data_IF_308997127876
#
_entry.id   IF_308997127876
#
_cell.length_a   1.000
_cell.length_b   1.000
_cell.length_c   1.000
_cell.angle_alpha   90.00
_cell.angle_beta   90.00
_cell.angle_gamma   90.00
#
_symmetry.space_group_name_H-M   'P 1'
#
loop_
_entity.id
_entity.type
_entity.pdbx_description
1 polymer ?
#
# COMPACT_ATOMS: atom_id res chain seq x y z
N UNK A 1 65.26 -13.92 10.64
CA UNK A 1 64.82 -13.87 11.98
C UNK A 1 63.52 -12.92 12.18
N UNK A 2 62.52 -14.31 12.95
CA UNK A 2 61.16 -13.49 13.27
C UNK A 2 61.53 -12.09 14.34
N UNK A 3 60.36 -11.68 14.18
CA UNK A 3 60.08 -11.04 16.05
C UNK A 3 58.64 -10.40 15.53
N UNK A 4 57.63 -11.50 15.92
CA UNK A 4 55.88 -11.48 16.05
C UNK A 4 55.85 -10.43 17.42
N UNK A 5 55.42 -9.48 16.91
CA UNK A 5 54.95 -8.48 17.91
C UNK A 5 53.10 -8.70 17.99
N UNK A 6 53.14 -9.68 18.92
CA UNK A 6 51.97 -10.47 19.62
C UNK A 6 51.08 -8.64 20.28
N UNK A 7 50.06 -8.45 19.01
CA UNK A 7 49.08 -7.44 19.35
C UNK A 7 47.79 -8.15 20.67
N UNK A 8 48.23 -8.16 21.71
CA UNK A 8 46.96 -8.78 22.40
C UNK A 8 45.74 -7.77 22.09
N UNK A 9 45.21 -8.63 21.21
CA UNK A 9 43.40 -8.78 21.36
C UNK A 9 42.91 -9.22 22.50
N UNK A 10 42.75 -8.33 23.26
CA UNK A 10 42.02 -8.21 24.80
C UNK A 10 40.21 -8.30 23.69
N UNK A 11 39.99 -9.64 23.71
CA UNK A 11 38.20 -9.97 23.44
C UNK A 11 37.60 -9.11 24.52
N UNK A 12 36.95 -8.42 24.17
CA UNK A 12 35.96 -7.33 25.35
C UNK A 12 34.97 -8.47 24.71
N UNK A 13 34.41 -9.06 25.53
CA UNK A 13 33.14 -9.96 25.97
C UNK A 13 32.08 -8.74 25.42
N UNK A 14 31.51 -8.87 24.38
CA UNK A 14 29.80 -8.12 24.39
C UNK A 14 29.21 -8.52 25.36
N UNK A 15 28.93 -7.33 26.35
CA UNK A 15 27.86 -7.58 27.31
C UNK A 15 26.62 -7.59 26.55
N UNK A 16 25.72 -8.67 26.39
CA UNK A 16 24.56 -8.64 25.69
C UNK A 16 23.57 -7.75 26.31
N UNK A 17 23.68 -5.91 25.84
CA UNK A 17 22.43 -5.08 26.10
C UNK A 17 21.68 -5.33 24.72
N UNK A 18 20.47 -5.98 25.18
CA UNK A 18 19.13 -6.20 23.85
C UNK A 18 19.04 -4.83 23.23
N UNK A 19 19.68 -4.73 22.14
CA UNK A 19 20.01 -3.27 21.34
C UNK A 19 18.63 -3.97 20.23
N UNK A 20 17.55 -3.01 20.56
CA UNK A 20 16.79 -3.13 19.28
C UNK A 20 17.44 -2.71 18.00
N UNK A 21 17.64 -3.33 17.07
CA UNK A 21 18.32 -3.52 15.63
C UNK A 21 16.99 -2.50 14.67
N UNK A 22 17.44 -1.77 14.32
CA UNK A 22 16.73 -1.31 13.26
C UNK A 22 15.60 -1.63 12.47
N UNK A 23 16.25 -3.17 12.11
CA UNK A 23 15.51 -3.59 11.26
C UNK A 23 14.46 -4.49 11.96
N UNK A 24 14.63 -5.04 13.56
CA UNK A 24 13.50 -5.41 14.18
C UNK A 24 12.43 -4.30 14.38
N UNK A 25 12.86 -2.94 14.46
CA UNK A 25 12.16 -2.08 14.98
C UNK A 25 10.62 -1.75 13.41
N UNK A 26 11.68 -2.30 11.92
CA UNK A 26 11.11 -1.72 11.13
C UNK A 26 9.94 -2.79 10.87
N UNK A 27 10.15 -4.35 11.10
CA UNK A 27 9.53 -5.55 10.90
C UNK A 27 8.89 -5.38 12.20
N UNK A 28 8.52 -4.90 13.45
CA UNK A 28 7.78 -4.91 14.14
C UNK A 28 6.16 -3.67 14.09
N UNK A 29 6.99 -2.32 13.24
CA UNK A 29 6.76 -1.32 12.57
C UNK A 29 5.29 -2.02 11.97
N UNK A 30 5.86 -2.94 10.35
CA UNK A 30 4.90 -3.40 9.74
C UNK A 30 3.80 -4.19 10.22
N UNK A 31 4.27 -5.63 10.91
CA UNK A 31 3.60 -6.13 11.97
C UNK A 31 2.53 -5.44 12.51
N UNK A 32 2.36 -4.65 13.65
CA UNK A 32 1.25 -3.55 14.14
C UNK A 32 0.41 -3.38 12.77
N UNK A 33 0.64 -3.07 11.84
CA UNK A 33 -0.49 -2.27 10.40
C UNK A 33 -0.90 -3.86 10.18
N UNK A 34 -0.34 -4.85 9.61
CA UNK A 34 -0.59 -6.00 8.95
C UNK A 34 -1.31 -7.52 9.76
N UNK A 35 -0.70 -7.73 10.43
CA UNK A 35 -1.46 -8.22 12.02
C UNK A 35 -2.70 -8.08 12.88
N UNK A 36 -2.96 -6.86 13.05
CA UNK A 36 -3.76 -6.49 14.33
C UNK A 36 -5.24 -7.01 14.21
N UNK A 37 -5.82 -7.22 13.10
CA UNK A 37 -7.09 -7.14 12.62
C UNK A 37 -7.36 -8.50 12.78
N UNK A 38 -6.90 -9.77 12.53
CA UNK A 38 -6.55 -11.43 13.09
C UNK A 38 -6.69 -11.27 14.54
N UNK A 39 -5.71 -10.57 14.68
CA UNK A 39 -5.48 -10.74 16.44
C UNK A 39 -6.67 -9.96 17.23
N UNK A 40 -7.68 -8.94 16.45
CA UNK A 40 -8.76 -8.57 17.54
C UNK A 40 -9.85 -9.19 16.65
N UNK A 41 -10.25 -10.07 16.39
CA UNK A 41 -11.09 -10.99 15.58
C UNK A 41 -11.23 -12.20 16.87
N UNK A 42 -9.70 -12.30 17.34
CA UNK A 42 -10.18 -13.28 18.29
C UNK A 42 -10.06 -12.94 19.62
N UNK A 43 -10.32 -11.42 19.73
CA UNK A 43 -10.74 -10.70 21.16
C UNK A 43 -9.75 -10.02 21.74
N UNK A 44 -8.90 -9.69 20.80
CA UNK A 44 -8.10 -8.28 21.45
C UNK A 44 -9.25 -7.16 21.31
N UNK A 45 -8.65 -6.16 21.95
CA UNK A 45 -9.26 -4.73 22.28
C UNK A 45 -8.69 -4.08 20.70
N UNK A 46 -10.20 -3.34 20.29
CA UNK A 46 -10.09 -2.73 18.71
C UNK A 46 -9.16 -1.76 19.13
N UNK A 47 -8.55 -1.06 20.13
CA UNK A 47 -7.18 -0.22 20.43
C UNK A 47 -6.01 -0.84 19.20
N UNK A 48 -5.33 -2.04 19.75
CA UNK A 48 -4.37 -2.14 18.56
C UNK A 48 -4.64 -2.35 17.61
N UNK A 49 -5.04 -1.83 16.33
CA UNK A 49 -5.76 -1.27 15.42
C UNK A 49 -4.92 -0.08 15.16
N UNK A 50 -4.79 0.52 16.07
CA UNK A 50 -3.76 2.04 16.53
C UNK A 50 -2.16 2.15 16.41
N UNK A 51 -1.95 1.01 16.94
CA UNK A 51 -0.58 1.17 17.01
C UNK A 51 0.29 1.19 16.60
N UNK A 52 0.24 0.94 14.66
CA UNK A 52 0.89 1.18 14.11
C UNK A 52 1.31 3.05 13.64
N UNK A 53 0.38 3.34 13.95
CA UNK A 53 0.00 4.90 13.97
C UNK A 53 1.17 5.39 15.33
N UNK A 54 1.73 4.32 16.13
CA UNK A 54 3.23 4.89 16.87
C UNK A 54 4.51 4.41 16.32
N UNK A 55 4.15 2.80 15.75
CA UNK A 55 5.64 2.51 15.68
C UNK A 55 5.94 3.30 14.46
N UNK A 56 5.35 2.99 13.27
CA UNK A 56 5.78 3.72 12.22
C UNK A 56 6.37 4.77 12.34
N UNK A 57 6.46 5.84 12.77
CA UNK A 57 6.68 6.88 13.22
C UNK A 57 7.86 6.76 14.06
N UNK A 58 7.96 6.06 14.66
CA UNK A 58 9.10 5.45 15.94
C UNK A 58 10.12 4.84 15.49
N UNK A 59 10.00 4.17 14.42
CA UNK A 59 11.01 2.93 13.74
C UNK A 59 11.67 4.21 12.34
N UNK A 60 10.80 4.90 12.10
CA UNK A 60 11.14 6.04 11.11
C UNK A 60 12.26 7.42 11.70
N UNK A 61 12.08 7.38 13.09
CA UNK A 61 12.50 8.37 14.13
C UNK A 61 13.93 7.79 13.77
N UNK A 62 14.21 6.92 14.90
CA UNK A 62 14.89 5.50 15.18
C UNK A 62 16.17 5.73 13.83
N UNK A 63 15.43 5.42 12.58
CA UNK A 63 16.62 4.81 11.49
C UNK A 63 17.00 6.37 10.94
N UNK A 64 16.19 7.46 11.29
CA UNK A 64 17.06 8.69 10.71
C UNK A 64 18.00 9.17 11.66
N UNK A 65 17.85 8.85 12.82
CA UNK A 65 18.94 9.79 14.29
C UNK A 65 19.54 8.63 14.25
N UNK A 66 19.71 7.67 14.20
CA UNK A 66 21.03 6.41 14.23
C UNK A 66 21.67 5.78 13.49
N UNK A 67 20.96 6.18 12.28
CA UNK A 67 21.71 5.86 10.80
C UNK A 67 22.74 7.03 10.65
N UNK A 68 23.64 6.49 10.18
CA UNK A 68 25.63 7.22 9.92
C UNK A 68 25.01 7.39 7.91
N UNK A 69 24.50 7.61 7.71
CA UNK A 69 24.16 7.42 5.99
C UNK A 69 25.04 9.04 5.51
N UNK A 70 26.22 8.00 4.98
CA UNK A 70 26.91 9.36 4.23
C UNK A 70 26.76 9.44 2.47
N UNK A 71 25.85 9.27 2.15
CA UNK A 71 25.15 9.03 0.67
C UNK A 71 24.49 10.67 0.74
N UNK A 72 25.25 11.85 -0.06
CA UNK A 72 24.76 12.98 -0.27
C UNK A 72 23.13 12.58 -1.06
N UNK A 73 23.21 12.05 -2.09
CA UNK A 73 21.87 11.57 -2.99
C UNK A 73 20.78 11.02 -2.00
N UNK A 74 21.34 10.18 -1.14
CA UNK A 74 20.22 9.64 0.09
C UNK A 74 19.98 10.64 0.76
N UNK A 75 20.08 11.28 1.43
CA UNK A 75 19.93 12.31 2.53
C UNK A 75 19.36 13.52 1.83
N UNK A 76 19.90 13.86 0.47
CA UNK A 76 18.80 14.82 -0.53
C UNK A 76 17.11 14.31 -0.69
N UNK A 77 17.25 13.10 -0.91
CA UNK A 77 15.69 12.39 -1.35
C UNK A 77 15.01 12.13 0.27
N UNK A 78 15.56 11.79 1.60
CA UNK A 78 15.08 11.41 2.86
C UNK A 78 14.54 13.17 2.83
N UNK A 79 15.14 14.06 2.73
CA UNK A 79 14.84 15.38 3.27
C UNK A 79 13.75 16.18 2.40
N UNK A 80 14.01 16.12 0.91
CA UNK A 80 12.87 16.17 -0.08
C UNK A 80 11.33 15.38 0.44
N UNK A 81 11.31 14.10 0.67
CA UNK A 81 10.19 13.18 1.72
C UNK A 81 9.42 14.25 2.85
N UNK A 82 10.89 14.45 3.46
CA UNK A 82 10.44 15.17 5.28
C UNK A 82 9.60 16.11 4.98
N UNK A 83 10.59 17.32 3.74
CA UNK A 83 9.65 18.39 3.58
C UNK A 83 8.33 18.38 3.44
N UNK A 84 8.15 17.76 2.29
CA UNK A 84 6.70 17.27 1.65
C UNK A 84 5.84 16.71 2.73
N UNK A 85 6.28 15.88 3.76
CA UNK A 85 5.53 15.31 4.60
C UNK A 85 4.87 16.22 5.61
N UNK A 86 6.02 17.26 6.04
CA UNK A 86 5.55 18.74 6.70
C UNK A 86 4.62 19.64 6.50
N UNK A 87 4.52 19.68 4.71
CA UNK A 87 4.19 20.26 3.79
C UNK A 87 2.27 20.00 4.27
N UNK A 88 2.59 18.55 3.63
CA UNK A 88 1.08 17.98 3.82
C UNK A 88 0.55 18.25 5.34
N UNK A 89 1.18 17.94 6.36
CA UNK A 89 0.76 17.82 7.88
C UNK A 89 0.35 19.83 8.03
N UNK A 90 1.14 20.65 7.02
CA UNK A 90 0.86 21.90 7.67
C UNK A 90 -0.27 22.20 6.90
N UNK A 91 -0.91 21.92 5.42
CA UNK A 91 -2.13 21.80 5.03
C UNK A 91 -3.41 21.32 5.56
N UNK A 92 -3.04 20.01 6.47
CA UNK A 92 -3.93 19.39 7.39
C UNK A 92 -4.43 20.40 8.37
N UNK A 93 -3.48 20.85 8.71
CA UNK A 93 -3.13 21.74 10.07
C UNK A 93 -4.24 23.17 9.91
N UNK A 94 -4.02 23.61 8.70
CA UNK A 94 -4.66 24.63 7.83
C UNK A 94 -6.37 24.29 7.85
N UNK A 95 -6.65 23.57 7.33
CA UNK A 95 -7.89 22.82 6.92
C UNK A 95 -8.90 22.91 7.97
N UNK A 96 -7.94 21.71 9.10
CA UNK A 96 -8.61 21.39 10.69
C UNK A 96 -8.86 22.94 10.93
N UNK A 97 -7.76 23.83 11.06
CA UNK A 97 -8.47 24.92 12.04
C UNK A 97 -9.58 26.13 11.02
N UNK A 98 -9.83 25.88 9.85
CA UNK A 98 -10.80 26.56 8.91
C UNK A 98 -12.15 25.84 9.34
N UNK A 99 -11.65 24.74 9.43
CA UNK A 99 -13.41 24.05 9.30
C UNK A 99 -13.72 23.01 10.66
N UNK A 100 -12.80 23.97 11.48
CA UNK A 100 -13.02 23.68 13.72
C UNK A 100 -12.95 21.62 13.28
N UNK A 101 -11.94 21.16 12.94
CA UNK A 101 -11.49 19.72 12.69
C UNK A 101 -10.58 19.50 14.10
N UNK A 102 -10.84 18.14 15.05
CA UNK A 102 -10.32 17.62 15.93
C UNK A 102 -9.03 17.98 15.93
N UNK A 103 -7.99 17.53 16.58
CA UNK A 103 -6.80 17.29 16.54
C UNK A 103 -6.73 15.77 16.18
N UNK A 104 -7.22 15.25 17.15
CA UNK A 104 -6.84 13.76 16.73
C UNK A 104 -7.71 13.43 15.16
N UNK A 105 -8.22 14.29 14.28
CA UNK A 105 -8.65 14.22 12.75
C UNK A 105 -7.43 14.77 12.09
N UNK A 106 -6.43 15.52 12.67
CA UNK A 106 -5.45 16.18 12.09
C UNK A 106 -4.44 14.76 12.09
N UNK A 107 -4.20 14.27 13.61
CA UNK A 107 -3.36 13.50 14.00
C UNK A 107 -3.52 12.06 12.63
N UNK A 108 -5.10 11.40 13.04
CA UNK A 108 -4.90 10.16 12.24
C UNK A 108 -5.05 10.41 10.70
N UNK A 109 -5.42 11.33 10.48
CA UNK A 109 -5.41 11.92 8.77
C UNK A 109 -4.30 12.16 8.74
N UNK A 110 -3.47 12.58 9.21
CA UNK A 110 -2.01 12.66 8.63
C UNK A 110 -1.13 11.21 8.41
N UNK A 111 -1.38 10.36 9.53
CA UNK A 111 -0.97 8.97 9.95
C UNK A 111 -1.33 8.12 8.64
N UNK A 112 -2.64 7.97 8.55
CA UNK A 112 -3.12 7.37 7.36
C UNK A 112 -2.46 7.36 6.00
N UNK A 113 -2.46 8.74 5.50
CA UNK A 113 -1.84 9.30 4.47
C UNK A 113 0.24 9.28 4.28
N UNK A 114 0.98 9.34 5.77
CA UNK A 114 1.68 9.40 5.41
C UNK A 114 2.53 8.33 5.83
N UNK A 115 1.98 7.02 6.19
CA UNK A 115 3.12 5.95 6.67
C UNK A 115 3.62 5.13 6.21
N UNK A 116 3.39 4.79 5.02
CA UNK A 116 3.79 4.43 3.34
C UNK A 116 5.32 4.89 3.68
N UNK A 117 5.35 6.36 3.38
CA UNK A 117 6.42 7.16 2.88
C UNK A 117 7.36 7.30 4.59
N UNK A 118 6.65 7.22 5.46
CA UNK A 118 7.58 6.63 7.06
C UNK A 118 8.34 6.10 6.73
N UNK A 119 7.41 4.86 7.05
CA UNK A 119 8.18 3.22 6.27
C UNK A 119 8.96 3.11 5.75
N UNK A 120 9.01 3.83 4.40
CA UNK A 120 9.65 3.20 3.38
C UNK A 120 10.66 4.43 3.59
N UNK A 121 11.26 5.52 4.03
CA UNK A 121 12.33 6.17 4.59
C UNK A 121 12.95 5.53 5.51
N UNK A 122 12.48 5.04 6.29
CA UNK A 122 12.82 3.77 7.78
C UNK A 122 13.93 2.79 6.78
N UNK A 123 13.04 2.41 5.65
CA UNK A 123 13.52 1.21 5.17
C UNK A 123 15.08 1.72 4.24
N UNK A 124 14.83 3.03 3.37
CA UNK A 124 15.86 3.70 2.87
C UNK A 124 17.19 3.93 3.31
N UNK A 125 16.85 4.73 4.77
CA UNK A 125 18.34 5.46 5.71
C UNK A 125 18.60 4.37 6.17
N UNK A 126 18.30 3.17 5.98
CA UNK A 126 19.26 2.33 6.51
C UNK A 126 20.22 1.69 5.98
N UNK A 127 21.61 1.34 5.92
CA UNK A 127 22.40 0.74 5.73
C UNK A 127 22.32 -0.58 5.68
N UNK A 128 21.72 -1.95 4.34
CA UNK A 128 21.63 -3.08 4.65
C UNK A 128 22.77 -4.28 4.35
N UNK A 129 23.16 -4.84 5.42
CA UNK A 129 24.23 -6.04 4.95
C UNK A 129 23.11 -7.14 4.08
N UNK A 130 23.52 -7.76 3.38
CA UNK A 130 22.86 -8.94 2.30
C UNK A 130 22.70 -10.25 3.14
N UNK A 131 22.65 -10.07 4.60
CA UNK A 131 21.88 -10.85 5.33
C UNK A 131 21.05 -10.61 6.12
N UNK A 132 20.83 -9.31 6.54
CA UNK A 132 19.69 -8.34 6.97
C UNK A 132 19.07 -7.76 5.98
N UNK A 133 19.08 -7.71 4.84
CA UNK A 133 17.83 -7.95 3.51
C UNK A 133 17.64 -9.23 3.34
N UNK A 134 18.44 -10.16 3.12
CA UNK A 134 18.04 -11.94 3.06
C UNK A 134 16.98 -12.02 4.28
N UNK A 135 16.60 -11.06 5.36
CA UNK A 135 16.07 -11.61 6.47
C UNK A 135 14.68 -10.38 6.01
N UNK A 136 15.14 -9.37 6.13
CA UNK A 136 13.98 -8.43 5.75
C UNK A 136 13.17 -9.15 4.85
N UNK A 137 13.80 -9.47 3.69
CA UNK A 137 12.75 -9.90 2.72
C UNK A 137 12.18 -11.83 2.82
N UNK A 138 12.42 -12.34 3.41
CA UNK A 138 11.98 -13.27 4.24
C UNK A 138 10.77 -13.34 5.04
N UNK A 139 11.13 -12.38 6.00
CA UNK A 139 9.95 -11.69 6.76
C UNK A 139 8.99 -11.05 6.09
N UNK A 140 8.89 -10.61 4.73
CA UNK A 140 7.84 -10.15 3.97
C UNK A 140 7.02 -11.17 3.54
N UNK A 141 8.00 -11.88 2.62
CA UNK A 141 7.10 -13.20 1.78
C UNK A 141 6.34 -14.08 2.87
N UNK A 142 7.66 -14.36 4.33
CA UNK A 142 6.29 -15.20 4.80
C UNK A 142 4.98 -14.45 5.54
N UNK A 143 5.41 -13.32 5.65
CA UNK A 143 3.86 -12.57 6.03
C UNK A 143 2.81 -12.59 5.37
N UNK A 144 3.17 -12.42 3.62
CA UNK A 144 2.17 -12.61 2.69
C UNK A 144 1.92 -14.27 2.70
N UNK A 145 2.60 -15.56 2.62
CA UNK A 145 2.33 -16.22 2.42
C UNK A 145 1.34 -16.62 3.71
N UNK A 146 1.79 -15.94 5.40
CA UNK A 146 0.93 -16.25 5.98
C UNK A 146 -0.91 -15.88 5.73
N UNK A 147 -0.31 -14.65 4.78
CA UNK A 147 -1.71 -13.98 4.53
C UNK A 147 -2.40 -14.54 3.43
N UNK A 148 -1.71 -15.51 2.47
CA UNK A 148 -3.00 -15.97 1.66
C UNK A 148 -3.07 -17.53 2.44
N UNK A 149 -2.17 -18.06 3.14
CA UNK A 149 -2.55 -19.70 3.22
C UNK A 149 -4.10 -19.55 4.57
N UNK A 150 -3.71 -18.39 5.24
CA UNK A 150 -5.17 -17.74 6.20
C UNK A 150 -6.25 -17.70 5.63
N UNK A 151 -6.22 -16.79 3.83
CA UNK A 151 -7.38 -16.55 3.29
C UNK A 151 -7.65 -17.72 2.51
N UNK A 152 -6.90 -19.24 1.93
CA UNK A 152 -7.22 -20.13 1.83
C UNK A 152 -8.32 -21.08 2.39
N UNK A 153 -7.67 -20.82 3.68
CA UNK A 153 -8.37 -21.76 4.94
C UNK A 153 -9.81 -21.22 5.41
N UNK A 154 -9.69 -20.23 5.22
CA UNK A 154 -11.10 -19.27 5.58
C UNK A 154 -11.91 -19.65 4.57
N UNK A 155 -12.02 -20.07 3.73
CA UNK A 155 -13.24 -20.45 2.44
C UNK A 155 -13.98 -21.97 3.12
N UNK A 156 -13.06 -23.07 3.15
CA UNK A 156 -13.73 -24.19 3.94
C UNK A 156 -14.07 -23.88 5.09
N UNK A 157 -13.67 -23.18 5.74
CA UNK A 157 -14.40 -23.04 7.54
C UNK A 157 -15.47 -21.89 7.01
N UNK A 158 -15.41 -20.88 6.29
CA UNK A 158 -16.85 -20.31 6.20
C UNK A 158 -18.01 -21.46 5.64
N UNK A 159 -17.28 -22.20 4.71
CA UNK A 159 -18.48 -23.03 3.82
C UNK A 159 -18.99 -24.04 4.76
N UNK A 160 -18.42 -24.45 6.08
CA UNK A 160 -18.65 -25.43 7.16
C UNK A 160 -19.56 -24.68 8.17
N UNK A 161 -19.73 -23.14 7.99
CA UNK A 161 -20.24 -22.77 9.21
C UNK A 161 -19.58 -22.35 10.45
N UNK A 162 -17.89 -22.94 10.49
CA UNK A 162 -16.95 -22.65 11.52
C UNK A 162 -16.41 -21.10 11.79
N UNK A 163 -17.04 -20.65 10.69
CA UNK A 163 -16.18 -19.28 11.01
C UNK A 163 -17.17 -17.99 10.64
N UNK A 164 -16.79 -16.92 11.01
CA UNK A 164 -17.90 -16.00 11.04
C UNK A 164 -18.14 -14.90 10.13
N UNK A 165 -19.18 -14.84 8.90
CA UNK A 165 -19.07 -13.62 8.22
C UNK A 165 -19.14 -12.58 8.62
N UNK A 166 -19.98 -11.91 9.90
CA UNK A 166 -20.17 -10.99 10.50
C UNK A 166 -21.29 -10.51 9.73
N UNK A 167 -20.87 -9.04 9.02
CA UNK A 167 -22.00 -8.77 7.94
C UNK A 167 -21.73 -8.64 6.48
N UNK A 168 -20.80 -9.52 6.25
CA UNK A 168 -20.49 -9.76 5.17
C UNK A 168 -20.70 -11.00 4.40
N UNK A 169 -20.82 -10.69 3.05
CA UNK A 169 -21.04 -12.40 2.22
C UNK A 169 -19.91 -12.96 2.89
N UNK A 170 -20.37 -14.54 2.47
CA UNK A 170 -19.10 -15.63 3.09
C UNK A 170 -17.83 -15.03 1.90
N UNK A 171 -18.17 -14.66 0.99
CA UNK A 171 -16.52 -14.11 -0.39
C UNK A 171 -16.38 -13.16 0.41
N UNK A 172 -16.48 -12.21 0.41
CA UNK A 172 -15.82 -11.01 1.28
C UNK A 172 -15.57 -11.46 2.45
N UNK A 173 -15.77 -12.30 2.93
CA UNK A 173 -15.23 -12.59 4.90
C UNK A 173 -13.76 -13.59 4.51
N UNK A 174 -13.56 -13.68 3.19
CA UNK A 174 -12.42 -14.14 3.07
C UNK A 174 -11.31 -13.20 2.70
N UNK A 175 -10.59 -12.87 3.88
CA UNK A 175 -9.95 -11.75 4.28
C UNK A 175 -8.46 -11.88 4.75
N UNK A 176 -8.05 -13.01 4.32
CA UNK A 176 -6.92 -13.82 5.34
C UNK A 176 -6.71 -12.83 6.61
N UNK A 177 -5.03 -12.13 6.80
CA UNK A 177 -4.90 -11.48 7.84
C UNK A 177 -5.70 -10.37 8.57
N UNK A 178 -6.14 -10.06 7.03
CA UNK A 178 -7.09 -8.33 7.64
C UNK A 178 -8.64 -8.97 8.03
N UNK A 179 -9.16 -9.86 8.90
CA UNK A 179 -9.87 -10.36 8.98
C UNK A 179 -11.33 -9.53 10.04
N UNK A 180 -11.99 -10.04 9.34
CA UNK A 180 -13.64 -8.70 9.55
C UNK A 180 -13.22 -7.81 9.62
N UNK A 181 -13.02 -7.08 8.60
CA UNK A 181 -12.66 -5.48 8.08
C UNK A 181 -13.50 -4.81 6.89
N UNK A 182 -13.46 -4.26 6.52
CA UNK A 182 -14.42 -3.86 5.45
C UNK A 182 -13.92 -3.85 4.16
N UNK A 183 -12.41 -3.70 4.06
CA UNK A 183 -11.84 -4.49 2.79
C UNK A 183 -10.97 -5.20 2.61
N UNK A 184 -10.87 -6.15 3.94
CA UNK A 184 -10.10 -6.81 4.04
C UNK A 184 -10.05 -7.61 3.16
N UNK A 185 -10.91 -8.74 2.19
CA UNK A 185 -10.30 -9.41 1.33
C UNK A 185 -10.10 -8.78 -0.10
N UNK A 186 -10.25 -7.34 -1.00
CA UNK A 186 -9.49 -6.70 -1.49
C UNK A 186 -7.75 -6.40 -1.31
N UNK A 187 -7.88 -5.76 0.48
CA UNK A 187 -6.77 -5.81 0.98
C UNK A 187 -5.07 -7.00 0.98
N UNK A 188 -6.07 -7.82 1.61
CA UNK A 188 -5.68 -9.04 1.12
C UNK A 188 -5.04 -9.98 -0.20
N UNK A 189 -5.89 -9.87 -1.14
CA UNK A 189 -5.87 -10.16 -2.36
C UNK A 189 -5.06 -9.49 -2.80
N UNK A 190 -4.75 -8.08 -2.79
CA UNK A 190 -3.78 -7.48 -3.25
C UNK A 190 -2.07 -7.73 -2.53
N UNK A 191 -2.15 -7.33 -1.63
CA UNK A 191 -0.93 -8.13 -0.68
C UNK A 191 -0.42 -9.49 -2.07
N UNK A 192 -1.65 -10.10 -1.88
CA UNK A 192 -1.12 -11.46 -2.38
C UNK A 192 -0.66 -11.40 -3.76
N UNK A 193 -0.99 -10.74 -4.42
CA UNK A 193 -1.13 -10.76 -6.13
C UNK A 193 0.37 -9.53 -6.29
N UNK A 194 0.53 -8.92 -4.77
CA UNK A 194 1.55 -7.89 -5.25
C UNK A 194 3.01 -8.15 -4.95
N UNK A 195 2.89 -9.32 -3.60
CA UNK A 195 4.30 -10.20 -3.33
C UNK A 195 4.56 -11.30 -4.34
N UNK A 196 3.13 -11.97 -4.64
CA UNK A 196 3.46 -12.95 -5.93
C UNK A 196 3.95 -12.73 -7.28
N UNK A 197 3.83 -11.25 -7.63
CA UNK A 197 4.42 -10.69 -8.84
C UNK A 197 6.08 -10.61 -8.12
N UNK A 198 6.13 -9.73 -7.44
CA UNK A 198 7.30 -9.66 -6.74
C UNK A 198 8.76 -11.17 -6.66
N UNK A 199 7.57 -11.90 -6.01
CA UNK A 199 8.50 -13.50 -6.11
C UNK A 199 8.71 -13.97 -7.48
N UNK A 200 7.72 -13.70 -8.24
CA UNK A 200 7.70 -14.53 -9.90
C UNK A 200 8.89 -13.36 -10.23
N UNK A 201 8.94 -11.78 -10.12
CA UNK A 201 10.26 -11.30 -10.66
C UNK A 201 11.79 -11.47 -10.23
N UNK A 202 11.55 -11.75 -9.23
CA UNK A 202 12.94 -11.28 -8.60
C UNK A 202 13.46 -12.78 -8.01
N UNK A 203 13.01 -13.96 -7.70
CA UNK A 203 12.86 -14.99 -7.35
C UNK A 203 13.36 -15.90 -8.37
N UNK A 204 14.84 -15.32 -9.23
CA UNK A 204 15.06 -16.00 -10.16
C UNK A 204 16.08 -17.48 -9.64
N UNK A 205 16.96 -17.73 -8.36
CA UNK A 205 17.40 -19.02 -8.12
C UNK A 205 15.84 -20.28 -7.70
N UNK A 206 15.02 -19.64 -8.08
CA UNK A 206 13.94 -20.27 -7.21
C UNK A 206 13.34 -21.23 -8.96
N UNK A 207 12.64 -22.57 -9.43
CA UNK A 207 12.31 -23.06 -10.43
C UNK A 207 10.99 -22.51 -10.35
N UNK A 208 11.31 -21.95 -12.09
CA UNK A 208 9.97 -21.43 -12.45
C UNK A 208 8.18 -21.94 -12.38
N UNK A 209 8.24 -22.60 -12.19
CA UNK A 209 6.76 -24.22 -11.98
C UNK A 209 6.71 -23.17 -10.01
N UNK A 210 7.47 -23.34 -9.30
CA UNK A 210 7.40 -22.78 -7.86
C UNK A 210 6.99 -21.21 -7.72
N UNK A 211 7.40 -20.50 -8.81
CA UNK A 211 7.04 -18.94 -9.06
C UNK A 211 5.76 -18.68 -9.68
N UNK A 212 5.20 -19.87 -10.62
CA UNK A 212 4.11 -19.89 -10.90
C UNK A 212 2.78 -19.96 -10.23
N UNK A 213 3.29 -20.93 -9.15
CA UNK A 213 2.55 -21.59 -8.09
C UNK A 213 2.21 -20.51 -7.47
N UNK A 214 2.99 -19.75 -7.05
CA UNK A 214 2.64 -18.40 -5.85
C UNK A 214 1.76 -17.71 -6.81
N UNK A 215 1.38 -17.65 -7.87
CA UNK A 215 0.92 -16.47 -8.59
C UNK A 215 -0.34 -17.27 -9.07
N UNK A 216 -0.62 -18.50 -9.32
CA UNK A 216 -2.10 -19.25 -9.29
C UNK A 216 -2.66 -19.33 -8.00
N UNK A 217 -1.95 -19.55 -6.97
CA UNK A 217 -2.28 -19.76 -5.86
C UNK A 217 -3.04 -17.98 -4.99
N UNK A 218 -2.41 -17.00 -5.80
CA UNK A 218 -3.18 -15.98 -5.29
C UNK A 218 -4.13 -15.71 -6.34
N UNK A 219 -4.20 -15.98 -7.67
CA UNK A 219 -5.17 -15.67 -8.55
C UNK A 219 -6.09 -16.64 -7.98
N UNK A 220 -6.45 -17.65 -7.22
CA UNK A 220 -7.08 -18.65 -6.50
C UNK A 220 -7.70 -17.76 -5.43
N UNK A 221 -7.03 -17.53 -4.93
CA UNK A 221 -7.38 -16.51 -3.58
C UNK A 221 -8.46 -15.38 -4.42
N UNK A 222 -8.02 -14.83 -4.55
CA UNK A 222 -9.10 -13.44 -5.75
C UNK A 222 -10.71 -14.23 -6.06
N UNK A 223 -9.96 -15.24 -6.78
CA UNK A 223 -11.26 -16.16 -7.25
C UNK A 223 -12.35 -16.23 -5.94
N UNK A 224 -11.86 -16.79 -5.00
CA UNK A 224 -13.31 -17.74 -3.84
C UNK A 224 -13.38 -16.36 -2.96
N UNK A 225 -12.64 -14.87 -3.04
CA UNK A 225 -12.75 -13.66 -2.36
C UNK A 225 -13.55 -13.04 -3.01
N UNK A 226 -14.21 -13.08 -4.29
CA UNK A 226 -14.80 -12.39 -5.29
C UNK A 226 -13.97 -10.85 -5.22
N UNK A 227 -12.92 -11.06 -5.18
CA UNK A 227 -11.94 -9.72 -5.46
C UNK A 227 -11.27 -8.73 -6.86
N UNK A 228 -12.11 -9.54 -7.58
CA UNK A 228 -11.95 -9.12 -9.27
C UNK A 228 -11.52 -7.86 -9.54
N UNK A 229 -11.70 -7.12 -8.73
CA UNK A 229 -11.53 -5.36 -9.50
C UNK A 229 -10.13 -5.17 -8.64
N UNK A 230 -9.48 -6.42 -7.62
CA UNK A 230 -7.82 -6.20 -8.05
C UNK A 230 -7.03 -6.54 -9.28
N UNK A 231 -7.60 -7.34 -9.54
CA UNK A 231 -7.15 -7.69 -11.27
C UNK A 231 -7.62 -6.41 -12.32
N UNK A 232 -8.18 -5.72 -12.68
CA UNK A 232 -8.90 -4.76 -13.04
C UNK A 232 -7.70 -3.32 -12.52
N UNK A 233 -7.59 -3.28 -11.60
CA UNK A 233 -6.86 -2.21 -11.01
C UNK A 233 -5.29 -2.77 -11.45
N UNK A 234 -4.36 -3.90 -11.51
CA UNK A 234 -3.19 -3.71 -11.87
C UNK A 234 -2.97 -3.86 -13.60
N UNK A 235 -4.38 -4.68 -13.92
CA UNK A 235 -4.29 -4.62 -15.80
C UNK A 235 -4.09 -2.67 -15.87
N UNK A 236 -4.82 -2.09 -15.34
CA UNK A 236 -5.46 -0.62 -15.75
C UNK A 236 -3.73 0.20 -15.31
N UNK A 237 -3.06 -0.26 -14.29
CA UNK A 237 -1.55 0.26 -13.56
C UNK A 237 -0.84 -0.42 -14.33
N UNK A 238 -0.99 -1.73 -15.48
CA UNK A 238 -0.19 -1.75 -16.06
C UNK A 238 0.06 -1.04 -17.92
N UNK A 239 -1.31 -0.78 -17.89
CA UNK A 239 -1.63 -0.08 -19.20
C UNK A 239 -0.76 1.49 -18.83
N UNK A 240 -1.38 2.08 -17.80
CA UNK A 240 -0.52 3.36 -17.65
C UNK A 240 0.77 3.23 -17.49
N UNK A 241 1.46 2.40 -17.11
CA UNK A 241 2.73 2.06 -17.23
C UNK A 241 3.86 2.10 -18.15
N UNK A 242 2.46 1.09 -19.03
CA UNK A 242 3.18 1.42 -20.77
C UNK A 242 2.85 2.80 -21.60
N UNK A 243 1.97 3.59 -20.99
CA UNK A 243 1.74 5.06 -21.65
C UNK A 243 3.46 5.61 -21.08
N UNK A 244 3.98 5.16 -20.29
CA UNK A 244 5.34 6.17 -19.34
C UNK A 244 6.62 5.37 -20.45
N UNK A 245 6.38 4.64 -21.56
CA UNK A 245 7.76 4.31 -21.82
C UNK A 245 7.48 4.55 -23.30
N UNK A 246 6.61 5.55 -24.21
CA UNK A 246 6.22 5.79 -25.35
C UNK A 246 7.34 6.67 -26.27
N UNK A 247 8.47 6.94 -25.90
CA UNK A 247 9.86 7.07 -26.08
C UNK A 247 10.38 5.38 -26.69
N UNK A 248 10.06 4.20 -26.25
CA UNK A 248 10.56 3.45 -27.36
C UNK A 248 9.34 2.41 -27.53
N UNK A 249 9.08 3.54 -29.11
CA UNK A 249 7.66 2.83 -29.81
C UNK A 249 7.27 1.10 -29.85
N UNK A 250 8.43 0.63 -29.91
CA UNK A 250 8.76 -1.02 -29.94
C UNK A 250 8.14 -1.63 -28.85
N UNK A 251 8.51 -1.00 -27.40
CA UNK A 251 7.93 -0.96 -26.50
C UNK A 251 6.62 -0.97 -26.08
N UNK A 252 6.13 0.35 -26.85
CA UNK A 252 4.51 0.38 -26.42
C UNK A 252 3.74 -0.39 -27.24
N UNK A 253 4.07 -0.62 -28.75
CA UNK A 253 3.84 -1.85 -29.69
C UNK A 253 3.49 -2.89 -29.01
N UNK A 254 4.52 -3.55 -28.01
CA UNK A 254 4.65 -4.95 -27.32
C UNK A 254 3.76 -4.96 -26.49
N UNK A 255 3.50 -3.39 -25.42
CA UNK A 255 2.54 -4.02 -24.67
C UNK A 255 1.24 -4.02 -24.64
N UNK A 256 1.24 -2.88 -26.08
CA UNK A 256 -0.33 -2.54 -26.65
C UNK A 256 -0.66 -4.00 -27.40
N UNK A 257 -0.02 -4.86 -27.67
CA UNK A 257 -0.22 -5.78 -28.53
C UNK A 257 -0.11 -6.80 -27.26
N UNK A 258 -0.07 -7.18 -26.38
CA UNK A 258 -0.05 -8.02 -24.95
C UNK A 258 -1.82 -7.27 -24.72
N UNK A 259 -1.90 -6.49 -24.00
CA UNK A 259 -2.98 -6.44 -23.72
C UNK A 259 -4.49 -6.25 -24.80
N UNK A 260 -4.15 -6.16 -26.28
CA UNK A 260 -5.27 -6.31 -26.92
C UNK A 260 -5.19 -8.19 -27.20
N UNK A 261 -4.26 -8.87 -27.05
CA UNK A 261 -4.06 -9.99 -26.61
C UNK A 261 -5.02 -10.78 -25.64
N UNK A 262 -4.55 -10.08 -24.83
CA UNK A 262 -5.46 -10.38 -22.86
C UNK A 262 -6.75 -10.29 -23.25
N UNK A 263 -6.93 -9.20 -23.76
CA UNK A 263 -8.13 -8.48 -23.50
C UNK A 263 -9.47 -9.07 -24.42
N UNK A 264 -9.17 -9.73 -25.63
CA UNK A 264 -9.47 -10.69 -26.64
C UNK A 264 -10.08 -11.70 -26.35
N UNK A 265 -8.75 -12.66 -25.61
CA UNK A 265 -8.44 -13.70 -24.69
C UNK A 265 -9.62 -13.75 -23.66
N UNK A 266 -9.42 -13.00 -23.26
CA UNK A 266 -10.22 -12.80 -21.63
C UNK A 266 -12.01 -12.65 -22.06
N UNK A 267 -11.96 -11.66 -22.77
CA UNK A 267 -13.50 -11.96 -23.75
C UNK A 267 -13.83 -12.73 -24.20
N UNK A 268 -13.52 -13.37 -25.07
CA UNK A 268 -13.60 -14.70 -25.30
C UNK A 268 -14.01 -15.58 -24.24
N UNK A 269 -13.43 -15.94 -23.95
CA UNK A 269 -13.05 -17.08 -22.59
C UNK A 269 -14.41 -16.59 -21.74
N UNK A 270 -15.16 -15.65 -21.51
CA UNK A 270 -16.22 -15.12 -20.61
C UNK A 270 -17.42 -15.29 -21.23
N UNK A 271 -17.11 -14.92 -22.69
CA UNK A 271 -18.64 -15.15 -23.30
C UNK A 271 -18.76 -16.78 -23.68
N UNK A 272 -17.62 -17.52 -24.38
CA UNK A 272 -17.50 -18.58 -24.85
C UNK A 272 -17.67 -19.73 -23.73
N UNK A 273 -16.65 -19.96 -23.00
CA UNK A 273 -16.80 -20.93 -21.44
C UNK A 273 -17.41 -21.19 -20.69
N UNK A 274 -18.21 -21.91 -20.19
CA UNK A 274 -19.15 -22.08 -18.93
C UNK A 274 -18.08 -22.49 -17.85
N UNK A 275 -17.11 -21.72 -17.59
CA UNK A 275 -16.34 -21.62 -16.00
C UNK A 275 -17.07 -20.70 -15.00
N UNK A 276 -17.52 -21.24 -13.93
CA UNK A 276 -18.23 -20.55 -12.72
C UNK A 276 -17.31 -19.15 -12.11
N UNK A 277 -16.15 -19.01 -12.71
CA UNK A 277 -15.49 -18.31 -11.99
C UNK A 277 -15.45 -16.99 -13.20
N UNK A 278 -16.17 -17.25 -14.03
CA UNK A 278 -16.20 -15.96 -15.29
C UNK A 278 -17.66 -15.26 -14.92
N UNK A 279 -19.20 -16.17 -14.50
CA UNK A 279 -20.32 -15.71 -14.43
C UNK A 279 -20.21 -14.55 -14.03
N UNK A 280 -19.61 -14.12 -13.34
CA UNK A 280 -19.37 -12.49 -13.00
C UNK A 280 -19.35 -11.61 -13.72
N UNK A 281 -18.15 -11.80 -14.14
CA UNK A 281 -17.67 -10.79 -15.50
C UNK A 281 -19.08 -10.67 -16.46
N UNK A 282 -19.60 -11.94 -17.06
CA UNK A 282 -20.81 -12.07 -18.25
C UNK A 282 -21.68 -10.89 -17.44
N UNK A 283 -22.22 -11.30 -16.30
CA UNK A 283 -23.40 -10.87 -15.46
C UNK A 283 -23.28 -9.06 -15.60
N UNK A 284 -22.07 -8.40 -15.22
CA UNK A 284 -21.26 -7.00 -15.71
C UNK A 284 -21.57 -6.65 -16.85
N UNK A 285 -20.98 -7.30 -17.76
CA UNK A 285 -20.80 -6.84 -19.25
C UNK A 285 -22.09 -6.66 -19.77
N UNK A 286 -22.86 -7.62 -19.52
CA UNK A 286 -24.76 -7.53 -20.04
C UNK A 286 -25.40 -5.80 -19.92
N UNK A 287 -25.08 -5.78 -18.01
CA UNK A 287 -25.54 -4.56 -17.62
C UNK A 287 -24.95 -3.22 -18.73
N UNK A 288 -25.58 -2.71 -19.74
CA UNK A 288 -25.37 -1.36 -20.54
C UNK A 288 -26.09 -0.15 -19.91
N UNK A 289 -27.44 -0.72 -19.12
CA UNK A 289 -28.03 0.99 -18.36
C UNK A 289 -27.66 1.28 -17.05
N UNK A 290 -26.83 0.42 -16.38
CA UNK A 290 -26.02 1.07 -15.48
C UNK A 290 -24.70 1.83 -15.90
N UNK A 291 -24.13 2.07 -17.13
CA UNK A 291 -22.93 2.91 -17.09
C UNK A 291 -22.85 3.95 -17.99
N UNK A 292 -24.37 3.98 -18.82
CA UNK A 292 -24.91 5.35 -19.32
C UNK A 292 -24.11 6.69 -18.57
N UNK A 293 -24.08 7.91 -19.21
CA UNK A 293 -24.07 9.33 -18.44
C UNK A 293 -25.00 9.58 -17.14
N UNK A 294 -25.85 9.26 -17.76
CA UNK A 294 -27.15 9.30 -16.45
C UNK A 294 -27.20 8.17 -16.03
N UNK A 295 -26.30 6.86 -15.79
CA UNK A 295 -26.44 5.63 -15.35
C UNK A 295 -26.31 5.50 -14.14
N UNK A 296 -27.10 4.49 -13.47
CA UNK A 296 -27.02 4.56 -11.52
C UNK A 296 -25.35 4.62 -11.12
N UNK A 297 -24.95 3.81 -12.01
CA UNK A 297 -23.26 3.38 -11.49
C UNK A 297 -22.07 4.80 -11.32
N UNK A 298 -22.45 5.94 -12.77
CA UNK A 298 -21.82 7.03 -12.88
C UNK A 298 -22.36 8.04 -11.54
N UNK A 299 -23.93 8.14 -11.41
CA UNK A 299 -24.26 8.78 -10.47
C UNK A 299 -24.28 8.43 -9.01
N UNK A 300 -24.44 6.86 -8.57
CA UNK A 300 -23.98 6.83 -7.23
C UNK A 300 -21.90 6.85 -7.20
N UNK A 301 -21.06 6.98 -8.32
CA UNK A 301 -19.97 7.02 -8.03
C UNK A 301 -19.50 8.46 -7.43
N UNK A 302 -20.57 9.23 -8.09
CA UNK A 302 -20.15 10.55 -8.34
C UNK A 302 -20.86 11.61 -6.97
N UNK A 303 -21.69 10.55 -6.09
CA UNK A 303 -22.03 10.92 -5.22
C UNK A 303 -21.23 12.06 -3.70
N UNK A 304 -20.24 10.97 -3.90
CA UNK A 304 -19.31 11.98 -2.52
C UNK A 304 -19.28 13.59 -2.91
N UNK A 305 -18.73 13.20 -4.55
CA UNK A 305 -18.04 14.65 -4.71
C UNK A 305 -19.55 15.79 -4.67
N UNK A 306 -20.87 15.20 -5.10
CA UNK A 306 -21.62 16.30 -5.98
C UNK A 306 -22.43 16.54 -3.72
N UNK A 307 -22.08 15.51 -3.18
CA UNK A 307 -22.17 15.73 -1.35
C UNK A 307 -20.90 16.70 -1.10
N UNK A 308 -19.89 16.51 -1.18
CA UNK A 308 -19.06 17.38 -1.00
C UNK A 308 -18.92 18.64 -1.45
N UNK A 309 -19.45 18.98 -2.41
CA UNK A 309 -19.16 20.23 -3.11
C UNK A 309 -20.85 20.85 -2.58
N UNK A 310 -22.07 20.65 -2.06
CA UNK A 310 -23.30 21.20 -1.77
C UNK A 310 -22.48 21.85 -0.41
N UNK A 311 -21.43 21.32 0.55
CA UNK A 311 -20.85 21.86 1.94
C UNK A 311 -19.50 23.02 1.26
N UNK A 312 -19.05 22.94 0.03
CA UNK A 312 -17.88 23.69 -0.25
C UNK A 312 -18.80 25.41 -0.18
N UNK A 313 -18.85 26.27 0.95
CA UNK A 313 -19.62 27.52 0.93
C UNK A 313 -18.12 28.87 1.01
N UNK A 314 -17.28 28.43 0.69
CA UNK A 314 -15.94 29.58 0.68
C UNK A 314 -15.59 29.38 -0.40
N UNK A 315 -14.61 29.59 -0.96
CA UNK A 315 -13.60 29.70 -1.83
C UNK A 315 -12.34 29.38 -1.19
N UNK A 316 -11.97 29.03 -0.29
CA UNK A 316 -11.07 28.35 0.58
C UNK A 316 -11.32 27.19 0.91
N UNK A 317 -12.66 26.49 0.74
CA UNK A 317 -12.62 25.30 0.50
C UNK A 317 -12.76 24.37 -0.63
N UNK A 318 -11.92 25.24 -1.14
CA UNK A 318 -11.68 24.77 -2.92
C UNK A 318 -9.86 24.33 -2.58
N UNK A 319 -9.90 25.21 -1.92
CA UNK A 319 -7.95 25.24 -1.59
C UNK A 319 -7.51 24.03 -0.26
N UNK A 320 -8.67 24.16 0.54
CA UNK A 320 -8.22 23.92 1.83
C UNK A 320 -8.67 22.72 2.42
N UNK A 321 -9.90 22.24 1.48
CA UNK A 321 -11.26 21.35 1.82
C UNK A 321 -12.16 21.41 3.01
N UNK A 322 -13.07 20.50 3.43
CA UNK A 322 -13.71 20.42 5.20
C UNK A 322 -12.95 19.73 6.28
N UNK A 323 -11.75 19.69 6.04
CA UNK A 323 -10.82 19.21 7.34
C UNK A 323 -10.95 17.76 7.03
N UNK A 324 -9.28 17.19 7.98
CA UNK A 324 -9.35 15.76 7.92
C UNK A 324 -10.65 15.30 8.79
N UNK A 325 -11.17 14.11 8.10
CA UNK A 325 -11.90 13.10 8.45
C UNK A 325 -13.46 13.64 8.23
N UNK A 326 -13.65 14.52 7.76
CA UNK A 326 -14.63 15.10 7.45
C UNK A 326 -15.76 15.13 6.00
N UNK A 327 -15.09 14.60 5.21
CA UNK A 327 -15.69 13.86 4.14
C UNK A 327 -15.94 12.72 3.91
N UNK A 328 -15.56 11.73 2.68
CA UNK A 328 -15.14 10.37 2.08
C UNK A 328 -14.34 9.81 2.13
N UNK A 329 -13.09 10.14 3.02
CA UNK A 329 -11.77 9.55 2.82
C UNK A 329 -11.84 8.29 3.99
N UNK A 330 -11.21 7.29 4.13
CA UNK A 330 -10.83 6.07 5.07
C UNK A 330 -11.62 7.19 6.49
N UNK A 331 -10.12 7.58 7.33
CA UNK A 331 -10.97 8.50 8.45
C UNK A 331 -12.54 8.49 8.75
N UNK A 332 -13.00 10.01 7.52
CA UNK A 332 -14.09 10.01 7.75
C UNK A 332 -15.25 9.24 7.24
N UNK A 333 -15.19 8.47 6.31
CA UNK A 333 -16.19 7.25 5.88
C UNK A 333 -15.92 5.94 6.70
N UNK A 334 -14.64 5.59 7.36
CA UNK A 334 -14.78 4.25 8.07
C UNK A 334 -13.91 4.38 10.00
N UNK A 335 -13.21 4.84 9.57
CA UNK A 335 -12.62 5.09 11.14
C UNK A 335 -13.53 5.32 12.43
N UNK A 336 -14.01 7.13 11.78
CA UNK A 336 -14.71 7.28 12.83
C UNK A 336 -16.35 6.32 13.22
N UNK A 337 -16.88 6.11 12.08
CA UNK A 337 -17.79 4.84 12.16
C UNK A 337 -18.17 3.41 13.23
N UNK A 338 -16.58 3.26 13.08
CA UNK A 338 -16.53 1.69 13.26
C UNK A 338 -15.24 1.97 14.75
N UNK A 339 -15.27 3.03 15.58
CA UNK A 339 -14.26 3.17 16.37
C UNK A 339 -14.62 4.72 17.08
N UNK A 340 -15.82 4.92 17.06
CA UNK A 340 -16.51 6.28 17.66
C UNK A 340 -15.55 6.47 19.10
N UNK A 341 -16.78 4.72 19.79
CA UNK A 341 -16.44 5.01 21.14
C UNK A 341 -14.87 5.38 21.33
N UNK A 342 -13.62 5.10 20.86
CA UNK A 342 -12.56 5.21 21.38
C UNK A 342 -12.03 6.81 20.93
N UNK A 343 -12.55 7.30 19.92
CA UNK A 343 -11.88 8.01 19.13
C UNK A 343 -12.45 9.59 19.78
N UNK A 344 -13.94 9.65 20.54
CA UNK A 344 -14.66 11.22 20.26
C UNK A 344 -14.34 11.56 22.08
N UNK A 345 -13.84 10.52 22.93
CA UNK A 345 -13.15 11.10 23.76
C UNK A 345 -11.71 12.36 23.86
N UNK A 346 -11.61 11.64 22.93
CA UNK A 346 -10.11 12.57 22.37
C UNK A 346 -10.17 13.12 21.58
N UNK A 347 -11.51 13.78 21.50
CA UNK A 347 -11.84 15.46 20.71
C UNK A 347 -11.83 15.00 19.22
N UNK A 348 -12.00 13.64 18.74
CA UNK A 348 -12.29 13.62 16.92
C UNK A 348 -13.91 14.19 16.85
N UNK A 349 -13.99 14.87 16.17
CA UNK A 349 -15.10 15.20 14.97
C UNK A 349 -15.63 14.63 13.85
N UNK A 350 -16.83 14.87 13.72
CA UNK A 350 -17.74 14.46 12.16
C UNK A 350 -18.12 15.76 11.73
N UNK A 351 -18.36 15.37 10.45
CA UNK A 351 -18.95 16.20 9.44
C UNK A 351 -20.50 15.71 8.61
N UNK A 352 -21.44 16.38 8.37
CA UNK A 352 -22.56 16.02 8.12
C UNK A 352 -22.35 15.47 6.44
N UNK A 353 -21.48 15.52 6.21
CA UNK A 353 -21.13 15.05 4.75
C UNK A 353 -20.65 13.33 4.45
N UNK A 354 -20.18 12.79 5.79
CA UNK A 354 -19.86 11.88 5.93
C UNK A 354 -21.00 10.80 6.29
N UNK A 355 -22.41 11.20 6.75
CA UNK A 355 -23.57 10.59 6.94
C UNK A 355 -24.80 10.41 5.74
N UNK A 356 -24.47 11.87 5.27
CA UNK A 356 -24.75 11.56 3.96
C UNK A 356 -24.40 10.86 2.79
N UNK A 357 -23.33 10.87 2.94
CA UNK A 357 -22.47 9.65 2.02
C UNK A 357 -22.85 8.29 2.47
N UNK A 358 -23.21 7.76 3.88
CA UNK A 358 -23.70 6.72 3.95
C UNK A 358 -24.86 6.17 3.71
N UNK A 359 -26.01 7.52 3.82
CA UNK A 359 -27.25 7.36 3.71
C UNK A 359 -27.51 6.75 1.94
N UNK A 360 -26.66 7.66 1.17
CA UNK A 360 -26.55 6.97 -0.23
C UNK A 360 -26.31 5.77 -0.72
N UNK A 361 -24.93 5.39 0.47
CA UNK A 361 -24.25 3.88 0.01
C UNK A 361 -25.66 3.05 0.80
N UNK A 362 -26.51 3.21 1.87
CA UNK A 362 -27.15 2.20 2.43
C UNK A 362 -28.73 2.23 1.64
N UNK A 363 -28.69 3.12 1.02
CA UNK A 363 -30.20 3.03 -0.05
C UNK A 363 -29.69 2.48 -1.51
N UNK A 364 -28.66 2.19 -1.82
CA UNK A 364 -28.30 1.96 -3.19
C UNK A 364 -28.15 0.27 -3.14
N UNK A 365 -28.54 -0.72 -3.49
CA UNK A 365 -28.11 -2.40 -3.64
C UNK A 365 -26.72 -2.33 -4.38
N UNK A 366 -26.79 -1.12 -5.42
CA UNK A 366 -25.05 -1.28 -6.20
C UNK A 366 -23.68 -0.88 -5.17
N UNK A 367 -23.68 0.10 -4.43
CA UNK A 367 -23.02 0.08 -3.39
C UNK A 367 -22.35 -0.71 -2.43
N UNK A 368 -23.76 -1.26 -1.93
CA UNK A 368 -23.57 -2.53 -1.25
C UNK A 368 -23.07 -3.86 -1.47
N UNK A 369 -23.47 -3.93 -3.30
CA UNK A 369 -22.38 -5.20 -4.16
C UNK A 369 -21.49 -4.76 -4.94
N UNK A 370 -21.04 -3.37 -4.77
CA UNK A 370 -19.91 -3.50 -5.60
C UNK A 370 -19.09 -2.45 -5.05
N UNK A 371 -18.30 -2.97 -4.61
CA UNK A 371 -16.90 -1.45 -4.14
C UNK A 371 -16.37 -0.54 -5.23
N UNK A 372 -16.25 -1.22 -6.42
CA UNK A 372 -16.10 -0.05 -7.79
C UNK A 372 -17.18 1.00 -7.75
N UNK A 373 -18.17 0.99 -7.48
CA UNK A 373 -19.32 2.09 -7.64
C UNK A 373 -19.39 3.11 -6.55
N UNK A 374 -18.58 2.74 -5.37
CA UNK A 374 -18.24 3.08 -3.71
C UNK A 374 -18.53 4.73 -4.15
N UNK A 375 -19.11 5.77 -3.68
CA UNK A 375 -19.08 6.85 -3.60
C UNK A 375 -17.63 7.30 -2.71
N UNK A 376 -17.54 6.39 -1.25
CA UNK A 376 -16.38 6.76 -0.58
C UNK A 376 -14.95 5.89 -1.40
N UNK A 377 -14.13 7.23 -2.27
CA UNK A 377 -12.73 6.78 -2.93
C UNK A 377 -11.60 7.90 -1.90
N UNK A 378 -10.40 7.16 -2.00
CA UNK A 378 -9.34 7.75 -1.63
C UNK A 378 -9.31 9.49 -2.03
N UNK A 379 -8.82 9.18 -3.62
CA UNK A 379 -8.40 10.73 -3.98
C UNK A 379 -9.64 11.54 -3.72
N UNK A 380 -11.29 11.36 -3.59
CA UNK A 380 -12.48 12.49 -3.63
C UNK A 380 -12.04 12.63 -2.13
N UNK A 381 -11.56 11.54 -0.97
CA UNK A 381 -11.66 11.90 0.19
C UNK A 381 -10.55 12.75 0.51
N UNK A 382 -9.38 12.52 0.17
CA UNK A 382 -8.05 13.39 0.39
C UNK A 382 -8.31 14.56 -0.18
N UNK A 383 -9.14 15.02 -1.52
CA UNK A 383 -9.49 16.23 -1.80
C UNK A 383 -10.74 16.68 -1.14
N UNK A 384 -11.30 15.68 -1.13
CA UNK A 384 -12.91 16.45 0.25
C UNK A 384 -12.20 17.04 1.37
N UNK A 385 -11.34 16.42 1.89
CA UNK A 385 -10.18 17.04 3.46
C UNK A 385 -9.75 18.16 3.34
N UNK A 386 -8.93 17.92 2.27
CA UNK A 386 -7.71 18.85 2.31
C UNK A 386 -7.98 19.30 1.05
N UNK A 387 -8.99 19.71 -0.28
CA UNK A 387 -8.84 20.73 -0.93
C UNK A 387 -7.52 20.38 -1.98
N UNK A 388 -7.37 20.87 -2.80
CA UNK A 388 -6.55 21.02 -4.02
C UNK A 388 -5.25 21.66 -3.18
N UNK A 389 -4.60 22.10 -2.94
CA UNK A 389 -3.33 22.09 -1.46
C UNK A 389 -3.33 20.88 -1.43
N UNK A 390 -4.16 20.08 -0.63
CA UNK A 390 -3.57 18.71 0.43
C UNK A 390 -3.53 17.86 -1.06
N UNK A 391 -4.57 17.79 -1.98
CA UNK A 391 -4.34 16.60 -3.17
C UNK A 391 -2.56 16.88 -4.01
N UNK A 392 -2.78 18.15 -4.14
CA UNK A 392 -1.40 18.53 -4.63
C UNK A 392 -0.02 18.21 -3.82
N UNK A 393 0.07 18.29 -2.36
CA UNK A 393 0.93 18.02 -1.58
C UNK A 393 1.24 16.00 -1.77
N UNK A 394 -0.06 15.82 -1.70
CA UNK A 394 0.11 14.49 -1.30
C UNK A 394 0.39 13.56 -3.09
N UNK A 395 0.59 14.39 -3.98
CA UNK A 395 0.12 14.16 -5.28
C UNK A 395 1.89 14.38 -5.62
N UNK A 396 2.44 15.31 -4.63
CA UNK A 396 3.84 15.43 -4.87
C UNK A 396 5.07 14.64 -4.08
N UNK A 397 4.47 14.30 -2.81
CA UNK A 397 4.80 12.84 -2.32
C UNK A 397 4.90 11.60 -3.43
N UNK A 398 3.79 11.45 -4.39
CA UNK A 398 3.71 10.14 -5.29
C UNK A 398 4.87 10.65 -6.24
N UNK A 399 4.87 11.74 -6.60
CA UNK A 399 6.08 12.42 -7.74
C UNK A 399 7.53 12.04 -6.98
N UNK A 400 7.94 12.53 -6.08
CA UNK A 400 9.06 12.48 -5.20
C UNK A 400 9.29 10.75 -5.22
N UNK A 401 8.38 9.53 -4.63
CA UNK A 401 8.61 8.49 -4.71
C UNK A 401 9.12 8.26 -6.25
N UNK A 402 8.19 8.11 -7.26
CA UNK A 402 8.18 8.04 -8.97
C UNK A 402 9.44 8.49 -9.04
N UNK A 403 9.86 9.69 -9.12
CA UNK A 403 11.04 9.91 -9.58
C UNK A 403 12.72 9.63 -8.92
N UNK A 404 12.62 9.35 -7.22
CA UNK A 404 13.50 9.34 -7.02
C UNK A 404 14.11 7.61 -6.67
N UNK A 405 12.65 7.31 -5.86
CA UNK A 405 13.36 5.55 -5.39
C UNK A 405 12.25 4.18 -6.40
N UNK A 406 11.36 4.73 -7.49
CA UNK A 406 10.64 3.63 -7.93
C UNK A 406 11.60 3.51 -9.60
N UNK A 407 12.72 3.44 -9.68
CA UNK A 407 13.49 3.45 -10.81
C UNK A 407 13.41 2.09 -11.52
N UNK A 408 12.22 0.68 -10.77
CA UNK A 408 12.19 0.11 -11.41
C UNK A 408 10.56 -0.13 -12.32
N UNK A 409 10.44 -1.09 -13.36
CA UNK A 409 9.05 -0.80 -13.95
C UNK A 409 8.19 -1.63 -12.77
N UNK A 410 9.00 -2.49 -11.48
CA UNK A 410 7.48 -3.32 -10.56
C UNK A 410 7.45 -1.77 -9.74
N UNK A 411 8.31 -1.64 -9.07
CA UNK A 411 7.86 -0.65 -8.34
C UNK A 411 7.08 0.87 -8.57
N UNK A 412 7.38 1.12 -10.43
CA UNK A 412 6.31 2.07 -10.68
C UNK A 412 5.07 1.36 -11.42
N UNK A 413 4.54 -0.42 -11.25
CA UNK A 413 3.33 -0.70 -11.04
C UNK A 413 2.76 -0.70 -10.07
N UNK A 414 3.87 -0.86 -8.90
CA UNK A 414 2.63 -0.63 -7.55
C UNK A 414 2.49 0.78 -7.14
N UNK A 415 3.11 1.72 -7.63
CA UNK A 415 2.42 3.33 -7.56
C UNK A 415 1.60 3.30 -8.12
N UNK A 416 1.58 3.19 -9.47
CA UNK A 416 0.03 3.29 -10.43
C UNK A 416 -0.52 2.37 -10.01
N UNK A 417 -0.69 1.10 -9.32
CA UNK A 417 -1.72 0.48 -8.75
C UNK A 417 -2.42 0.73 -7.49
N UNK A 418 -1.63 1.41 -6.63
CA UNK A 418 -1.93 2.20 -5.40
C UNK A 418 -3.11 3.53 -5.98
N UNK A 419 -2.64 4.26 -7.09
CA UNK A 419 -3.25 5.24 -8.14
C UNK A 419 -4.72 5.04 -8.46
N UNK A 420 -4.57 4.19 -9.08
CA UNK A 420 -5.94 3.34 -9.39
C UNK A 420 -6.78 2.81 -8.87
N UNK A 421 -6.28 2.25 -7.30
CA UNK A 421 -6.91 1.58 -6.37
C UNK A 421 -7.49 3.15 -5.78
N UNK A 422 -7.02 4.37 -5.43
CA UNK A 422 -7.68 5.32 -4.78
C UNK A 422 -8.68 6.11 -5.67
N UNK A 423 -9.16 6.00 -6.57
CA UNK A 423 -10.34 5.77 -7.80
C UNK A 423 -11.28 5.15 -7.73
N UNK A 424 -10.94 3.84 -6.41
CA UNK A 424 -11.86 2.91 -6.61
C UNK A 424 -12.48 2.46 -5.38
N UNK A 425 -11.56 2.86 -4.57
CA UNK A 425 -12.23 2.74 -2.73
C UNK A 425 -11.45 3.61 -2.01
N UNK A 426 -11.53 3.40 -0.42
CA UNK A 426 -10.29 4.44 0.25
C UNK A 426 -9.00 3.23 0.62
N UNK A 427 -8.58 2.34 -0.76
CA UNK A 427 -7.64 1.33 -0.43
C UNK A 427 -6.40 1.51 -0.22
N UNK A 428 -6.29 3.16 -1.34
CA UNK A 428 -5.14 3.67 -0.88
C UNK A 428 -4.59 4.31 0.28
N UNK A 429 -5.80 4.50 1.32
CA UNK A 429 -5.63 4.54 3.10
C UNK A 429 -5.72 3.84 3.96
N UNK A 430 -5.63 2.70 3.15
CA UNK A 430 -5.51 1.23 4.09
C UNK A 430 -4.31 0.92 4.47
N UNK A 431 -3.76 0.96 5.62
CA UNK A 431 -2.27 0.58 6.11
C UNK A 431 -1.43 -0.97 5.64
N UNK A 432 -2.15 -1.58 5.64
CA UNK A 432 -2.21 -3.00 5.85
C UNK A 432 -1.66 -3.28 3.97
N UNK A 433 -2.11 -2.51 3.05
CA UNK A 433 -1.78 -2.29 1.43
C UNK A 433 -0.78 -1.51 1.30
N UNK A 434 -0.84 -0.13 2.10
CA UNK A 434 0.08 0.66 1.37
C UNK A 434 1.40 0.62 2.41
N UNK A 435 1.54 0.15 3.11
CA UNK A 435 3.04 -0.58 3.55
C UNK A 435 3.46 -1.83 3.55
N UNK A 436 2.98 -2.39 2.96
CA UNK A 436 3.59 -3.66 1.73
C UNK A 436 3.90 -3.03 0.63
N UNK A 437 3.34 -2.28 0.27
CA UNK A 437 3.54 -1.51 -1.24
C UNK A 437 5.13 -0.58 -1.24
N UNK A 438 5.20 -0.26 0.12
CA UNK A 438 5.77 0.92 0.43
C UNK A 438 7.30 0.10 1.06
N UNK A 439 6.94 -1.21 1.91
CA UNK A 439 7.99 -2.12 2.13
C UNK A 439 8.79 -2.79 0.51
N UNK A 440 7.70 -2.90 -0.29
CA UNK A 440 8.54 -3.63 -1.50
C UNK A 440 8.99 -2.70 -2.50
N UNK A 441 8.64 -1.61 -2.32
CA UNK A 441 9.52 -0.54 -3.16
C UNK A 441 11.07 -0.26 -2.29
N UNK A 442 10.62 -0.60 -0.88
CA UNK A 442 11.96 -0.33 -0.37
C UNK A 442 13.04 -1.81 -0.33
N UNK A 443 12.20 -2.95 -0.42
CA UNK A 443 13.51 -3.92 -1.03
C UNK A 443 13.91 -3.60 -2.40
N UNK A 444 13.21 -3.25 -3.09
CA UNK A 444 14.01 -3.17 -4.63
C UNK A 444 15.16 -2.27 -4.59
N UNK A 445 14.74 -0.81 -3.51
CA UNK A 445 15.96 -0.04 -3.34
C UNK A 445 17.14 -0.83 -2.72
N UNK A 446 16.75 -1.12 -1.82
CA UNK A 446 18.08 -2.32 -0.97
C UNK A 446 19.21 -3.04 -1.70
N UNK A 447 17.95 -3.86 -2.67
CA UNK A 447 18.60 -5.05 -3.70
C UNK A 447 19.62 -4.11 -4.50
N UNK A 448 19.08 -2.79 -5.38
CA UNK A 448 19.92 -2.14 -6.10
C UNK A 448 21.47 -1.49 -5.35
N UNK A 449 20.93 -0.74 -3.99
CA UNK A 449 21.90 -0.32 -3.11
C UNK A 449 23.47 -1.64 -2.96
N UNK A 450 22.57 -3.00 -2.40
CA UNK A 450 23.37 -3.60 -2.53
C UNK A 450 24.47 -4.05 -3.85
N UNK A 451 23.64 -4.19 -4.90
CA UNK A 451 24.64 -4.70 -5.97
C UNK A 451 25.49 -4.10 -6.15
N UNK A 452 24.70 -2.22 -6.47
CA UNK A 452 25.78 -1.46 -6.35
C UNK A 452 27.12 -1.66 -6.01
N UNK A 453 27.22 -1.40 -4.35
CA UNK A 453 28.70 -1.60 -3.61
C UNK A 453 29.17 -3.18 -3.90
N UNK A 454 28.42 -3.60 -4.33
CA UNK A 454 29.41 -4.84 -4.54
C UNK A 454 30.03 -5.23 -5.55
N UNK A 455 29.52 -3.84 -6.84
CA UNK A 455 30.26 -3.59 -8.14
C UNK A 455 31.29 -2.43 -7.96
N UNK A 456 31.19 -1.46 -6.98
CA UNK A 456 32.18 -0.72 -7.25
C UNK A 456 33.60 -1.23 -5.90
N UNK A 457 33.03 -2.18 -4.88
CA UNK A 457 34.09 -3.12 -4.03
C UNK A 457 35.17 -3.60 -5.56
N UNK A 458 34.81 -4.66 -6.42
CA UNK A 458 34.89 -4.90 -7.21
C UNK A 458 36.01 -4.45 -8.29
N UNK A 459 35.48 -2.97 -8.67
CA UNK A 459 36.19 -2.28 -9.50
C UNK A 459 37.44 -1.54 -8.74
N UNK A 460 36.85 -1.51 -7.19
CA UNK A 460 38.40 -0.84 -6.33
C UNK A 460 39.45 -2.06 -6.16
N UNK A 461 39.24 -3.56 -5.80
CA UNK A 461 40.01 -4.44 -5.85
C UNK A 461 40.70 -4.80 -7.57
N UNK A 462 39.98 -4.87 -8.22
CA UNK A 462 40.96 -4.78 -9.84
C UNK A 462 41.64 -3.86 -10.13
N UNK A 463 41.26 -2.59 -9.60
CA UNK A 463 42.51 -1.81 -9.87
C UNK A 463 43.47 -1.61 -8.92
N UNK A 464 43.72 -1.73 -7.62
CA UNK A 464 44.43 -2.02 -6.64
C UNK A 464 45.05 -3.38 -7.18
N UNK A 465 44.50 -4.49 -7.69
CA UNK A 465 45.58 -5.79 -8.35
C UNK A 465 46.20 -5.15 -9.58
N UNK A 466 45.74 -4.05 -10.66
CA UNK A 466 46.41 -3.30 -11.46
C UNK A 466 47.40 -2.49 -10.99
N UNK A 467 47.87 -1.94 -10.36
CA UNK A 467 48.46 -1.01 -9.75
C UNK A 467 49.61 -2.06 -9.20
N UNK A 468 49.41 -2.90 -8.52
CA UNK A 468 50.46 -3.83 -8.19
C UNK A 468 51.03 -4.32 -8.98
N UNK A 469 50.43 -4.43 -10.49
CA UNK A 469 51.29 -5.17 -11.50
C UNK A 469 52.31 -4.20 -11.91
N UNK A 470 51.78 -2.97 -12.43
CA UNK A 470 52.82 -1.63 -12.39
C UNK A 470 54.05 -1.83 -11.99
N UNK A 471 54.42 -2.35 -10.53
CA UNK A 471 55.67 -1.60 -9.70
C UNK A 471 56.12 -3.15 -9.72
N UNK A 472 56.14 -4.15 -10.48
CA UNK A 472 57.14 -5.45 -10.36
C UNK A 472 57.34 -5.44 -12.13
#
# INVERSE_FOLDING_TARGET
MYNSNSVNRQFLKPTKKVYLTSLTLIITAFATAFFPRIISAVGAPKAINFVHFLLVPFAFLVAITKTPTKDRKQIAISWELITACLLLLGIMIASALLNKAGVINVFLGFMILIEPFLLLLAIVCIPLTTASFKKLRAWLLGSALINLLVALVQKPLIDAGKLSVGQYTPQDAIQGVFYLSGAGGYVSCSVSIAVALYYFLNAKTVSIWMRVFWLLAAFYQMLISDSKQVLVVFVVAWVLLSFTKIHNFGKVLMYFIGIVIFLLGFYWAVENLDIPGLDGFKLWFSRTDLYGPDGEAVNLKLAGIRIILSYYKSPLNWLLGLGPGHTVSRLGGWFFRDYWDLLAPLGATTHPVSMESWNVVNASWLALSSSMFMPLFSWVGIWGDLGFLGLGAYLYLGYILWSRLAKDDFSRLLILTMFVFGLIFTQMEEAGQTLTVAFLIGLQWQERQIARQARERSLHLNADANSSLEFT
#
